data_IF_500980437140
#
_entry.id   IF_500980437140
#
_cell.length_a   1.000
_cell.length_b   1.000
_cell.length_c   1.000
_cell.angle_alpha   90.00
_cell.angle_beta   90.00
_cell.angle_gamma   90.00
#
_symmetry.space_group_name_H-M   'P 1'
#
loop_
_entity.id
_entity.type
_entity.pdbx_description
1 polymer ?
#
# COMPACT_ATOMS: atom_id res chain seq x y z
N UNK A 1 -39.65 -9.28 -28.41
CA UNK A 1 -39.60 -10.78 -27.01
C UNK A 1 -37.74 -10.17 -26.75
N UNK A 2 -37.31 -9.23 -26.08
CA UNK A 2 -37.81 -9.83 -24.48
C UNK A 2 -36.13 -10.86 -24.42
N UNK A 3 -34.72 -10.39 -24.72
CA UNK A 3 -34.44 -9.89 -23.21
C UNK A 3 -33.78 -11.18 -22.38
N UNK A 4 -31.84 -11.16 -23.13
CA UNK A 4 -31.04 -12.07 -22.40
C UNK A 4 -29.92 -10.93 -21.44
N UNK A 5 -30.50 -10.09 -20.25
CA UNK A 5 -29.74 -9.62 -19.39
C UNK A 5 -29.43 -10.76 -18.45
N UNK A 6 -28.52 -11.37 -18.82
CA UNK A 6 -27.79 -12.19 -18.23
C UNK A 6 -26.92 -11.56 -17.65
N UNK A 7 -26.70 -11.23 -16.31
CA UNK A 7 -25.91 -11.15 -15.03
C UNK A 7 -24.40 -11.30 -15.46
N UNK A 8 -23.81 -9.75 -15.52
CA UNK A 8 -22.22 -9.31 -15.65
C UNK A 8 -21.89 -8.60 -13.86
N UNK A 9 -21.87 -9.57 -12.59
CA UNK A 9 -21.88 -8.89 -11.57
C UNK A 9 -21.28 -9.52 -10.40
N UNK A 10 -20.40 -11.02 -11.10
CA UNK A 10 -19.94 -11.79 -10.28
C UNK A 10 -18.48 -12.00 -10.89
N UNK A 11 -17.63 -12.04 -11.85
CA UNK A 11 -16.85 -11.90 -12.35
C UNK A 11 -15.53 -12.07 -11.55
N UNK A 12 -15.37 -10.69 -10.48
CA UNK A 12 -14.23 -10.34 -9.92
C UNK A 12 -13.71 -11.00 -8.88
N UNK A 13 -14.87 -10.95 -7.19
CA UNK A 13 -14.48 -12.34 -7.04
C UNK A 13 -14.36 -13.61 -6.81
N UNK A 14 -14.68 -13.99 -7.80
CA UNK A 14 -14.58 -15.36 -8.26
C UNK A 14 -13.62 -16.10 -8.69
N UNK A 15 -12.56 -14.69 -9.22
CA UNK A 15 -11.12 -14.86 -9.56
C UNK A 15 -10.12 -14.51 -8.37
N UNK A 16 -10.02 -14.46 -7.04
CA UNK A 16 -9.38 -14.17 -6.35
C UNK A 16 -9.25 -14.83 -5.46
N UNK A 17 -10.16 -15.93 -5.15
CA UNK A 17 -10.20 -17.00 -4.39
C UNK A 17 -9.37 -17.96 -5.15
N UNK A 18 -8.59 -18.10 -6.08
CA UNK A 18 -7.85 -18.62 -7.25
C UNK A 18 -6.26 -18.47 -6.55
N UNK A 19 -5.87 -17.50 -6.34
CA UNK A 19 -4.49 -16.94 -5.95
C UNK A 19 -5.09 -16.18 -4.46
N UNK A 20 -5.59 -16.27 -3.40
CA UNK A 20 -5.66 -15.89 -2.22
C UNK A 20 -5.76 -17.15 -1.58
N UNK A 21 -4.89 -16.71 -0.43
CA UNK A 21 -4.46 -17.73 0.72
C UNK A 21 -4.60 -17.26 2.16
N UNK A 22 -4.73 -17.71 3.17
CA UNK A 22 -4.77 -17.60 4.70
C UNK A 22 -3.29 -17.83 4.65
N UNK A 23 -2.18 -17.16 5.74
CA UNK A 23 -1.00 -17.44 6.26
C UNK A 23 -0.80 -18.67 6.52
N UNK A 24 -2.12 -19.28 7.28
CA UNK A 24 -2.03 -20.87 8.04
C UNK A 24 -1.91 -21.78 7.15
N UNK A 25 -2.52 -21.42 5.75
CA UNK A 25 -2.55 -22.19 4.73
C UNK A 25 -0.86 -23.19 4.58
N UNK A 26 -1.05 -24.06 4.12
CA UNK A 26 0.61 -25.05 3.55
C UNK A 26 0.57 -24.66 2.73
N UNK A 27 -0.16 -24.58 1.01
CA UNK A 27 -0.35 -24.31 -0.10
C UNK A 27 0.84 -22.94 -0.93
N UNK A 28 0.06 -22.18 -0.21
CA UNK A 28 0.41 -20.71 -0.76
C UNK A 28 1.95 -20.46 -0.91
N UNK A 29 2.87 -21.24 -0.48
CA UNK A 29 4.49 -21.09 -0.84
C UNK A 29 5.24 -21.82 -2.14
N UNK A 30 4.09 -23.12 -2.22
CA UNK A 30 4.16 -23.67 -3.86
C UNK A 30 3.56 -23.04 -4.49
N UNK A 31 2.37 -22.36 -3.99
CA UNK A 31 1.76 -21.46 -5.14
C UNK A 31 2.79 -20.50 -5.28
N UNK A 32 3.12 -19.71 -5.04
CA UNK A 32 4.11 -18.40 -5.24
C UNK A 32 5.35 -19.28 -5.76
N UNK A 33 5.23 -19.89 -6.05
CA UNK A 33 6.72 -20.84 -6.43
C UNK A 33 6.23 -21.31 -8.05
N UNK A 34 4.82 -21.64 -7.82
CA UNK A 34 4.84 -22.06 -9.28
C UNK A 34 4.47 -21.15 -10.39
N UNK A 35 3.52 -20.02 -9.50
CA UNK A 35 2.92 -19.11 -10.38
C UNK A 35 3.32 -17.79 -10.63
N UNK A 36 4.49 -17.30 -9.66
CA UNK A 36 5.45 -16.58 -9.20
C UNK A 36 4.52 -15.12 -8.67
N UNK A 37 3.49 -15.69 -8.01
CA UNK A 37 2.68 -14.58 -6.99
C UNK A 37 1.66 -15.34 -6.25
N UNK A 38 1.35 -14.73 -5.34
CA UNK A 38 0.35 -15.01 -3.82
C UNK A 38 -0.14 -13.56 -3.26
N UNK A 39 -1.57 -13.74 -2.87
CA UNK A 39 -2.38 -12.92 -2.05
C UNK A 39 -2.14 -13.56 -0.78
N UNK A 40 -1.98 -13.31 0.62
CA UNK A 40 -1.96 -13.67 1.65
C UNK A 40 -3.09 -12.80 2.37
N UNK A 41 -4.41 -13.45 2.81
CA UNK A 41 -5.65 -12.22 3.47
C UNK A 41 -5.00 -12.34 4.61
N UNK A 42 -5.92 -10.76 5.32
CA UNK A 42 -5.68 -10.30 6.61
C UNK A 42 -4.64 -10.47 7.49
N UNK A 43 -2.99 -10.12 7.03
CA UNK A 43 -1.87 -10.71 7.44
C UNK A 43 -1.79 -9.49 8.42
N UNK A 44 -2.48 -8.45 8.13
CA UNK A 44 -2.19 -7.21 9.10
C UNK A 44 -3.82 -6.88 9.76
N UNK A 45 -3.65 -7.15 10.85
CA UNK A 45 -5.41 -6.44 11.24
C UNK A 45 -5.60 -5.09 11.12
N UNK A 46 -7.13 -5.01 11.38
CA UNK A 46 -7.69 -3.62 11.09
C UNK A 46 -6.96 -3.05 11.86
N UNK A 47 -6.67 -3.02 13.22
CA UNK A 47 -5.92 -2.01 13.74
C UNK A 47 -4.55 -1.80 13.77
N UNK A 48 -3.91 -2.55 13.37
CA UNK A 48 -2.32 -2.29 12.28
C UNK A 48 -2.42 -1.70 10.98
N UNK A 49 -3.30 -1.89 10.43
CA UNK A 49 -3.68 -1.02 9.08
C UNK A 49 -4.39 0.54 9.78
N UNK A 50 -5.03 0.83 10.25
CA UNK A 50 -5.46 2.20 11.03
C UNK A 50 -4.65 2.69 11.13
N UNK A 51 -3.38 2.33 12.51
CA UNK A 51 -2.44 3.17 13.07
C UNK A 51 -1.30 3.19 11.98
N UNK A 52 -0.83 2.47 10.53
CA UNK A 52 -0.08 2.73 9.79
C UNK A 52 -0.86 3.70 8.72
N UNK A 53 -2.17 4.02 8.60
CA UNK A 53 -2.69 4.59 7.94
C UNK A 53 -2.61 6.29 8.70
N UNK A 54 -2.35 6.14 10.05
CA UNK A 54 -2.41 7.37 10.71
C UNK A 54 -1.10 8.02 10.91
N UNK A 55 -0.09 6.94 11.17
CA UNK A 55 1.32 7.30 10.87
C UNK A 55 1.90 7.73 10.02
N UNK A 56 1.40 7.21 8.34
CA UNK A 56 1.84 7.86 7.01
C UNK A 56 0.90 9.27 6.70
N UNK A 57 -0.22 9.36 6.73
CA UNK A 57 -1.10 10.49 7.40
C UNK A 57 -0.20 11.81 8.42
N UNK A 58 0.36 11.30 9.00
CA UNK A 58 1.30 12.54 9.97
C UNK A 58 2.37 13.05 9.45
N UNK A 59 3.03 11.79 8.47
CA UNK A 59 4.42 12.19 7.75
C UNK A 59 3.74 12.88 6.31
N UNK A 60 2.45 12.38 5.79
CA UNK A 60 2.10 13.32 4.69
C UNK A 60 2.13 14.98 4.87
N UNK A 61 1.23 15.28 6.47
CA UNK A 61 0.59 16.36 6.82
C UNK A 61 1.80 17.33 7.36
N UNK A 62 2.82 16.42 7.38
CA UNK A 62 4.09 17.16 7.88
C UNK A 62 4.95 17.49 7.13
N UNK A 63 5.12 17.11 6.18
CA UNK A 63 5.95 17.41 4.49
C UNK A 63 5.27 18.01 3.64
N UNK A 64 3.95 18.33 3.51
CA UNK A 64 2.90 18.73 2.44
C UNK A 64 1.89 19.60 3.39
N UNK A 65 1.77 20.59 2.41
CA UNK A 65 0.63 21.38 2.99
C UNK A 65 -0.88 20.74 2.78
N UNK A 66 -1.05 19.41 2.80
CA UNK A 66 -2.66 18.62 2.77
C UNK A 66 -2.47 18.35 4.45
N UNK A 67 -4.31 18.44 4.45
CA UNK A 67 -5.10 17.57 5.41
C UNK A 67 -5.86 16.18 5.43
N UNK A 68 -5.66 15.49 6.11
CA UNK A 68 -6.42 14.02 6.05
C UNK A 68 -8.09 14.71 6.24
N UNK A 69 -8.46 15.80 7.05
CA UNK A 69 -9.55 16.23 7.07
C UNK A 69 -10.09 17.22 6.42
N UNK A 70 -9.12 17.56 5.74
CA UNK A 70 -9.65 19.24 4.60
C UNK A 70 -9.16 18.68 3.49
N UNK A 71 -9.99 17.74 2.37
CA UNK A 71 -9.50 17.58 0.84
C UNK A 71 -9.49 18.81 0.41
N UNK A 72 -9.96 19.97 0.76
CA UNK A 72 -9.67 20.95 -0.30
C UNK A 72 -8.67 22.00 -0.24
N UNK A 73 -7.26 21.30 0.77
CA UNK A 73 -5.90 21.40 1.21
C UNK A 73 -5.03 20.46 -0.23
N UNK A 74 -6.02 19.49 -1.28
CA UNK A 74 -5.76 18.33 -2.40
C UNK A 74 -5.54 18.92 -3.59
N UNK A 75 -4.93 20.37 -3.53
CA UNK A 75 -4.62 20.62 -4.77
C UNK A 75 -3.69 20.94 -5.31
N UNK A 76 -3.18 20.62 -6.63
CA UNK A 76 -2.23 20.82 -7.40
C UNK A 76 -0.96 21.49 -7.19
N UNK A 77 -1.07 22.34 -6.14
CA UNK A 77 -0.25 23.36 -5.61
C UNK A 77 0.64 22.45 -4.15
N UNK A 78 -0.41 21.75 -3.65
CA UNK A 78 0.16 21.46 -2.28
C UNK A 78 0.43 19.49 -2.05
N UNK A 79 -0.42 19.05 -3.04
CA UNK A 79 -0.33 18.26 -3.71
C UNK A 79 1.01 17.39 -4.58
N UNK A 80 1.97 17.64 -4.25
CA UNK A 80 3.45 17.40 -4.48
C UNK A 80 4.02 16.01 -5.11
N UNK A 81 3.18 15.32 -4.21
CA UNK A 81 3.68 13.85 -4.90
C UNK A 81 3.67 13.33 -6.58
N UNK A 82 4.09 12.43 -6.72
CA UNK A 82 4.94 11.80 -7.91
C UNK A 82 3.01 11.35 -8.78
N UNK A 83 3.19 11.70 -9.86
CA UNK A 83 1.51 10.92 -10.79
C UNK A 83 1.87 9.43 -10.47
N UNK A 84 3.22 9.06 -10.43
CA UNK A 84 2.86 7.02 -10.17
C UNK A 84 2.98 6.70 -9.02
N UNK A 85 2.58 7.60 -7.92
CA UNK A 85 2.23 7.70 -6.63
C UNK A 85 3.43 7.11 -5.75
N UNK A 86 4.61 6.91 -6.24
CA UNK A 86 5.94 6.42 -5.64
C UNK A 86 6.71 7.60 -4.54
N UNK A 87 6.41 6.90 -3.36
CA UNK A 87 6.86 8.39 -2.52
C UNK A 87 8.15 7.75 -1.45
N UNK A 88 9.14 7.53 -2.25
CA UNK A 88 10.30 7.16 -1.56
C UNK A 88 10.79 7.89 -0.02
N UNK A 89 10.38 8.87 0.27
CA UNK A 89 10.98 9.65 1.31
C UNK A 89 10.09 9.09 2.45
N UNK A 90 8.83 8.21 2.22
CA UNK A 90 8.44 7.92 3.18
C UNK A 90 9.42 6.48 3.62
N UNK A 91 9.77 5.75 2.60
CA UNK A 91 11.00 4.64 3.33
C UNK A 91 11.32 4.51 4.98
N UNK A 92 11.39 5.56 5.36
CA UNK A 92 11.96 5.57 6.57
C UNK A 92 10.95 6.05 7.47
N UNK A 93 9.53 6.66 7.38
CA UNK A 93 8.47 6.75 8.16
C UNK A 93 8.04 6.09 9.14
N UNK A 94 7.46 6.07 9.74
CA UNK A 94 6.61 5.36 11.47
C UNK A 94 5.52 4.27 10.76
N UNK A 95 4.79 4.36 9.61
CA UNK A 95 4.09 3.37 9.51
C UNK A 95 4.77 2.66 8.84
N UNK A 96 5.55 2.21 7.55
CA UNK A 96 6.06 1.40 6.85
C UNK A 96 6.88 0.74 7.92
N UNK A 97 7.14 1.52 8.99
CA UNK A 97 8.49 0.78 9.93
C UNK A 97 7.56 -0.03 10.84
N UNK A 98 6.04 0.08 11.35
CA UNK A 98 4.91 -0.36 11.70
C UNK A 98 4.89 -1.56 11.27
N UNK A 99 4.46 -1.57 9.95
CA UNK A 99 3.97 -2.83 9.26
C UNK A 99 5.21 -3.76 8.85
N UNK A 100 6.57 -3.28 8.84
CA UNK A 100 7.63 -4.45 8.84
C UNK A 100 7.93 -4.96 10.04
N UNK A 101 7.88 -4.37 10.82
CA UNK A 101 7.79 -5.04 12.26
C UNK A 101 7.07 -5.99 12.42
N UNK A 102 5.78 -6.29 11.92
CA UNK A 102 4.69 -6.93 12.36
C UNK A 102 5.30 -8.59 12.53
N UNK A 103 4.99 -9.22 13.45
CA UNK A 103 5.01 -10.50 13.51
C UNK A 103 4.59 -11.49 12.35
N UNK A 104 3.59 -11.62 11.58
CA UNK A 104 2.90 -12.10 10.73
C UNK A 104 3.28 -11.61 9.15
N UNK A 105 3.80 -11.02 9.33
CA UNK A 105 4.31 -10.49 7.98
C UNK A 105 5.95 -10.96 8.17
N UNK A 106 6.37 -10.91 8.66
CA UNK A 106 7.99 -11.48 9.18
C UNK A 106 7.93 -13.18 8.50
N UNK A 107 6.84 -13.91 9.21
CA UNK A 107 6.63 -15.10 9.58
C UNK A 107 6.42 -15.43 8.00
N UNK A 108 5.13 -14.55 7.38
CA UNK A 108 5.42 -14.83 5.40
C UNK A 108 6.59 -15.07 5.12
N UNK A 109 7.21 -14.13 5.01
CA UNK A 109 8.94 -13.94 4.37
C UNK A 109 9.69 -14.98 4.57
N UNK A 110 9.36 -15.52 6.43
CA UNK A 110 10.38 -16.62 6.88
C UNK A 110 10.07 -18.12 6.68
N UNK A 111 8.51 -18.06 6.16
CA UNK A 111 8.51 -19.34 5.02
C UNK A 111 8.61 -19.36 4.02
N UNK A 112 8.99 -18.77 3.20
CA UNK A 112 9.76 -18.55 1.43
C UNK A 112 10.89 -18.97 1.86
N UNK A 113 11.81 -18.74 2.67
CA UNK A 113 12.76 -18.86 2.78
C UNK A 113 13.59 -19.75 3.56
N UNK A 114 12.72 -20.39 4.41
CA UNK A 114 13.20 -21.55 5.54
C UNK A 114 13.87 -21.12 6.47
N UNK A 115 13.75 -19.37 6.76
CA UNK A 115 14.68 -18.63 7.71
C UNK A 115 14.03 -17.85 8.39
N UNK A 116 14.52 -17.50 9.46
CA UNK A 116 13.87 -17.19 10.74
C UNK A 116 14.70 -15.40 11.24
N UNK A 117 16.09 -15.52 10.71
CA UNK A 117 17.04 -14.47 10.66
C UNK A 117 16.78 -13.43 9.59
N UNK A 118 15.89 -12.21 8.88
CA UNK A 118 15.47 -11.88 7.70
C UNK A 118 16.23 -10.24 7.73
N UNK A 119 16.61 -9.70 7.24
CA UNK A 119 16.39 -8.31 6.67
C UNK A 119 14.87 -7.70 5.88
N UNK A 120 14.51 -6.92 6.22
CA UNK A 120 13.46 -5.61 5.48
C UNK A 120 14.25 -4.98 4.15
N UNK A 121 13.31 -4.60 2.78
CA UNK A 121 13.73 -3.41 2.08
C UNK A 121 13.23 -2.35 2.56
N UNK A 122 13.82 -0.95 2.15
CA UNK A 122 13.41 0.51 2.85
C UNK A 122 13.23 1.06 1.52
N UNK A 123 12.03 0.89 0.71
CA UNK A 123 12.28 0.55 -0.43
C UNK A 123 10.68 2.95 -0.52
N UNK A 124 9.41 2.16 -0.76
CA UNK A 124 8.57 3.43 -0.78
C UNK A 124 7.14 2.77 -0.19
N UNK A 125 6.62 4.04 -0.22
CA UNK A 125 4.92 3.73 -0.49
C UNK A 125 4.51 4.30 -1.52
N UNK A 126 3.42 3.99 -1.79
CA UNK A 126 2.64 4.32 -3.01
C UNK A 126 0.71 4.85 -2.50
N UNK A 127 1.20 6.19 -2.82
CA UNK A 127 -0.30 7.06 -2.46
C UNK A 127 -0.93 7.51 -4.06
N UNK A 128 -1.89 7.69 -3.87
CA UNK A 128 -2.64 8.37 -5.02
C UNK A 128 -3.87 8.69 -4.20
N UNK A 129 -4.18 10.39 -4.54
CA UNK A 129 -5.47 11.08 -4.32
C UNK A 129 -6.63 10.53 -5.45
N UNK A 130 -7.80 10.36 -5.30
CA UNK A 130 -8.93 10.25 -5.92
C UNK A 130 -8.53 11.25 -7.59
N UNK A 131 -8.91 10.76 -8.71
CA UNK A 131 -8.84 11.49 -10.18
C UNK A 131 -10.36 11.31 -10.66
N UNK A 132 -11.28 10.50 -10.00
CA UNK A 132 -12.27 10.33 -10.44
C UNK A 132 -13.75 11.20 -9.63
N UNK A 133 -13.21 11.69 -8.40
CA UNK A 133 -13.55 12.89 -8.15
C UNK A 133 -12.75 13.98 -7.87
N UNK A 134 -12.60 14.92 -8.20
CA UNK A 134 -11.42 16.35 -7.91
C UNK A 134 -12.21 17.02 -6.60
N UNK A 135 -11.20 17.19 -5.74
CA UNK A 135 -11.30 17.77 -4.51
C UNK A 135 -11.76 19.36 -4.95
N UNK A 136 -12.86 19.80 -3.87
CA UNK A 136 -12.92 21.12 -4.37
C UNK A 136 -11.69 22.16 -4.26
N UNK A 137 -11.85 22.99 -4.96
CA UNK A 137 -10.62 23.94 -5.36
C UNK A 137 -9.59 23.34 -6.58
N UNK A 138 -9.57 22.34 -6.75
CA UNK A 138 -8.86 21.54 -7.82
C UNK A 138 -9.55 21.29 -9.39
N UNK A 139 -10.50 21.85 -9.74
CA UNK A 139 -11.26 22.10 -10.42
C UNK A 139 -10.67 22.20 -11.99
N UNK A 140 -10.40 21.40 -12.80
CA UNK A 140 -10.45 21.27 -14.22
C UNK A 140 -8.43 20.99 -14.03
N UNK A 141 -8.63 20.04 -13.59
CA UNK A 141 -6.89 19.96 -13.61
C UNK A 141 -7.12 18.23 -14.40
N UNK A 142 -6.28 17.88 -15.28
CA UNK A 142 -5.85 16.78 -15.76
C UNK A 142 -5.19 15.38 -15.10
N UNK A 143 -4.57 15.88 -13.27
CA UNK A 143 -3.85 15.15 -12.79
C UNK A 143 -4.98 13.79 -13.10
N UNK A 144 -4.00 12.58 -13.14
CA UNK A 144 -4.65 10.92 -13.27
C UNK A 144 -3.00 10.57 -12.68
N UNK A 145 -3.40 9.00 -12.24
CA UNK A 145 -2.26 8.32 -12.05
C UNK A 145 -1.57 7.70 -13.31
N UNK A 146 -0.61 7.88 -13.27
CA UNK A 146 0.66 6.71 -13.95
C UNK A 146 1.15 5.77 -13.29
N UNK A 147 1.58 4.99 -13.85
CA UNK A 147 1.98 3.65 -13.47
C UNK A 147 3.76 3.12 -14.64
N UNK A 148 4.38 2.64 -14.06
CA UNK A 148 6.18 2.85 -14.61
C UNK A 148 5.96 1.81 -15.93
N UNK A 149 4.39 1.04 -16.02
CA UNK A 149 4.07 0.10 -17.08
C UNK A 149 4.57 -1.36 -16.69
N UNK A 150 4.77 -2.32 -17.75
CA UNK A 150 5.08 -3.81 -17.07
C UNK A 150 6.59 -4.03 -17.10
N UNK A 151 7.34 -4.45 -16.26
CA UNK A 151 8.89 -4.51 -15.88
C UNK A 151 8.69 -5.58 -15.13
N UNK A 152 10.31 -5.78 -15.43
CA UNK A 152 10.64 -7.23 -14.37
C UNK A 152 11.69 -5.78 -13.29
N UNK A 153 11.99 -6.50 -12.26
CA UNK A 153 12.61 -5.70 -11.23
C UNK A 153 14.01 -7.17 -10.84
N UNK A 154 14.40 -8.43 -11.26
CA UNK A 154 15.05 -8.90 -11.41
C UNK A 154 15.56 -9.40 -13.43
N UNK A 155 17.15 -8.53 -13.37
CA UNK A 155 17.19 -8.95 -14.80
C UNK A 155 17.52 -10.20 -14.85
N UNK A 156 16.84 -11.10 -16.30
CA UNK A 156 17.09 -12.35 -16.24
C UNK A 156 18.42 -12.47 -16.92
N UNK A 157 19.13 -11.91 -17.71
CA UNK A 157 20.56 -11.91 -17.99
C UNK A 157 21.63 -12.28 -16.99
N UNK A 158 21.46 -11.16 -16.04
CA UNK A 158 22.56 -11.25 -15.18
C UNK A 158 22.02 -12.18 -13.67
N UNK A 159 21.01 -12.08 -13.22
CA UNK A 159 20.03 -12.57 -11.84
C UNK A 159 19.35 -13.45 -12.37
N UNK A 160 19.43 -14.86 -12.90
CA UNK A 160 18.44 -15.54 -13.74
C UNK A 160 18.11 -16.42 -12.14
N UNK A 161 18.73 -16.93 -11.09
CA UNK A 161 18.22 -17.24 -9.76
C UNK A 161 17.25 -16.49 -9.19
N UNK A 162 16.76 -17.45 -8.18
CA UNK A 162 15.60 -16.14 -7.42
C UNK A 162 16.04 -15.55 -6.73
N UNK A 163 16.35 -14.14 -6.48
CA UNK A 163 16.86 -13.38 -5.70
C UNK A 163 16.08 -12.44 -4.60
N UNK A 164 15.19 -12.52 -4.94
CA UNK A 164 13.71 -11.42 -4.03
C UNK A 164 12.50 -11.74 -4.67
N UNK A 165 11.39 -12.03 -3.03
CA UNK A 165 10.42 -11.58 -3.81
C UNK A 165 9.70 -10.60 -2.81
N UNK A 166 9.17 -9.88 -3.44
CA UNK A 166 8.71 -8.65 -3.81
C UNK A 166 7.15 -9.04 -3.04
N UNK A 167 7.06 -7.55 -1.77
CA UNK A 167 5.76 -7.35 -1.72
C UNK A 167 5.16 -6.04 -1.51
N UNK A 168 3.75 -6.17 -0.98
CA UNK A 168 3.17 -5.16 -0.79
C UNK A 168 2.01 -5.26 0.43
N UNK A 169 1.80 -4.46 0.99
CA UNK A 169 0.61 -3.84 1.98
C UNK A 169 -0.26 -2.97 1.76
N UNK A 170 -1.90 -2.84 0.75
CA UNK A 170 -2.39 -2.24 0.50
C UNK A 170 -3.22 -1.41 2.36
N UNK A 171 -3.32 -0.37 2.40
CA UNK A 171 -3.99 0.07 3.21
C UNK A 171 -5.26 0.53 3.38
N UNK A 172 -5.76 0.53 1.58
CA UNK A 172 -6.73 0.18 1.20
C UNK A 172 -7.07 -0.82 -0.25
N UNK A 173 -8.49 -1.03 -0.13
CA UNK A 173 -8.87 -2.02 -1.25
C UNK A 173 -7.83 -1.72 -2.52
N UNK A 174 -7.53 -2.99 -3.05
CA UNK A 174 -7.22 -2.88 -4.28
C UNK A 174 -8.40 -3.59 -5.12
N UNK A 175 -8.48 -2.72 -6.07
CA UNK A 175 -10.21 -3.53 -7.23
C UNK A 175 -9.97 -2.52 -8.66
N UNK A 176 -11.22 -3.10 -9.66
CA UNK A 176 -10.96 -2.47 -10.84
C UNK A 176 -11.16 -1.17 -10.51
N UNK A 177 -12.03 -0.61 -9.67
CA UNK A 177 -11.93 0.73 -9.93
C UNK A 177 -10.20 1.69 -9.40
N UNK A 178 -10.38 1.16 -8.58
CA UNK A 178 -8.41 2.06 -7.98
C UNK A 178 -7.51 1.46 -9.08
N UNK A 179 -7.19 0.18 -9.43
CA UNK A 179 -6.30 -0.29 -9.92
C UNK A 179 -5.22 -0.40 -8.50
N UNK A 180 -3.80 -1.49 -8.96
CA UNK A 180 -3.35 -1.64 -8.57
C UNK A 180 -2.04 -2.48 -9.07
N UNK A 181 -1.33 -3.71 -8.41
CA UNK A 181 -0.20 -4.17 -9.15
C UNK A 181 -0.81 -5.42 -9.83
N UNK A 182 -0.26 -5.53 -11.38
CA UNK A 182 -0.69 -6.61 -12.38
C UNK A 182 0.22 -7.37 -12.37
N UNK A 183 0.12 -8.35 -12.93
CA UNK A 183 1.50 -9.34 -12.71
C UNK A 183 0.97 -10.08 -14.13
N UNK A 184 1.87 -10.66 -14.80
CA UNK A 184 1.87 -11.94 -16.14
C UNK A 184 2.32 -13.50 -15.13
N UNK A 185 1.21 -13.95 -14.96
CA UNK A 185 1.81 -15.44 -14.37
C UNK A 185 2.70 -16.16 -15.49
N UNK A 186 3.39 -17.29 -14.51
CA UNK A 186 3.95 -17.76 -15.15
C UNK A 186 5.40 -17.16 -15.79
N UNK A 187 5.28 -16.06 -16.09
CA UNK A 187 6.43 -15.16 -16.51
C UNK A 187 8.05 -15.75 -16.14
N UNK A 188 8.27 -15.82 -14.69
CA UNK A 188 9.34 -15.91 -14.13
C UNK A 188 9.74 -17.44 -14.34
N UNK A 189 9.54 -18.24 -14.93
CA UNK A 189 9.88 -19.60 -15.25
C UNK A 189 10.72 -18.95 -16.36
N UNK A 190 12.02 -20.61 -16.25
CA UNK A 190 12.91 -20.44 -17.14
C UNK A 190 13.01 -20.32 -18.36
N UNK A 191 11.92 -21.08 -19.04
CA UNK A 191 11.33 -20.69 -20.78
C UNK A 191 10.46 -19.65 -20.78
N UNK A 192 10.05 -18.75 -20.50
CA UNK A 192 9.42 -17.45 -19.90
C UNK A 192 10.48 -16.31 -20.26
N UNK A 193 11.91 -16.69 -19.03
CA UNK A 193 13.05 -15.58 -19.58
C UNK A 193 13.67 -16.02 -20.63
N UNK A 194 13.47 -17.41 -21.24
CA UNK A 194 14.61 -17.17 -22.54
C UNK A 194 13.92 -16.80 -23.46
N UNK A 195 12.44 -16.83 -23.52
CA UNK A 195 11.64 -16.00 -24.16
C UNK A 195 11.95 -14.35 -24.62
N UNK A 196 11.82 -13.74 -23.24
CA UNK A 196 12.52 -12.95 -22.60
C UNK A 196 13.30 -11.83 -23.06
N UNK A 197 14.53 -13.21 -22.83
CA UNK A 197 16.32 -12.59 -23.73
C UNK A 197 16.10 -12.50 -24.79
N UNK A 198 15.58 -13.67 -25.45
CA UNK A 198 15.57 -13.46 -27.18
C UNK A 198 14.90 -12.03 -28.04
N UNK A 199 13.52 -11.86 -27.15
CA UNK A 199 13.07 -10.74 -27.11
C UNK A 199 13.08 -9.02 -27.19
N UNK A 200 14.09 -9.27 -26.08
CA UNK A 200 14.55 -8.25 -25.16
C UNK A 200 16.33 -7.84 -24.90
N UNK A 201 16.81 -8.41 -26.36
CA UNK A 201 18.18 -8.54 -26.32
C UNK A 201 18.96 -7.23 -25.83
N UNK A 202 18.37 -5.99 -25.68
CA UNK A 202 19.23 -5.23 -25.37
C UNK A 202 19.17 -4.77 -23.97
N UNK A 203 17.99 -5.65 -23.29
CA UNK A 203 18.27 -5.69 -21.64
C UNK A 203 19.40 -6.46 -20.93
N UNK A 204 20.18 -7.05 -21.95
CA UNK A 204 21.34 -7.98 -21.27
C UNK A 204 22.39 -6.10 -21.45
N UNK A 205 22.76 -6.00 -19.71
CA UNK A 205 23.70 -4.69 -18.99
C UNK A 205 22.79 -3.87 -18.67
N UNK A 206 21.48 -3.31 -18.60
CA UNK A 206 20.52 -2.96 -18.40
C UNK A 206 20.59 -2.31 -16.78
N UNK A 207 21.24 -3.22 -15.94
CA UNK A 207 20.90 -3.17 -14.55
C UNK A 207 19.45 -3.84 -14.18
N UNK A 208 18.72 -3.79 -12.93
CA UNK A 208 17.69 -5.20 -12.84
C UNK A 208 16.38 -4.45 -12.79
N UNK A 209 16.49 -3.12 -13.26
CA UNK A 209 14.87 -2.54 -13.76
C UNK A 209 14.55 -2.98 -15.45
N UNK A 210 13.73 -3.61 -16.06
CA UNK A 210 13.73 -4.41 -16.73
C UNK A 210 12.57 -4.04 -17.75
N UNK A 211 12.17 -2.52 -18.13
CA UNK A 211 10.95 -2.38 -19.30
C UNK A 211 10.21 -3.47 -20.40
N UNK A 212 9.09 -3.57 -20.00
CA UNK A 212 8.65 -4.58 -21.34
C UNK A 212 7.82 -3.76 -22.01
N UNK A 213 8.30 -3.03 -22.75
CA UNK A 213 7.61 -2.43 -24.10
C UNK A 213 7.05 -3.40 -25.29
N UNK A 214 5.92 -2.68 -25.83
CA UNK A 214 5.05 -3.14 -26.86
C UNK A 214 3.27 -3.82 -26.73
N UNK A 215 2.80 -3.37 -27.44
CA UNK A 215 2.10 -4.76 -27.93
C UNK A 215 2.56 -6.04 -27.66
N UNK A 216 2.13 -6.93 -26.57
CA UNK A 216 2.80 -8.42 -26.63
C UNK A 216 1.99 -8.70 -27.62
N UNK A 217 2.97 -8.86 -29.13
CA UNK A 217 2.81 -9.79 -30.34
C UNK A 217 2.67 -11.12 -30.33
N UNK A 218 3.26 -11.58 -29.40
CA UNK A 218 3.66 -12.91 -29.02
C UNK A 218 2.62 -13.06 -27.99
N UNK A 219 1.85 -14.17 -28.02
CA UNK A 219 0.45 -14.05 -26.77
C UNK A 219 1.64 -14.73 -25.20
N UNK A 220 1.31 -13.78 -24.62
CA UNK A 220 2.22 -14.09 -23.16
C UNK A 220 1.77 -15.29 -22.42
N UNK A 221 2.94 -15.70 -21.93
CA UNK A 221 2.33 -17.49 -20.68
C UNK A 221 0.82 -17.41 -20.11
N UNK A 222 0.64 -16.19 -19.70
CA UNK A 222 -0.70 -15.89 -19.25
C UNK A 222 -1.37 -14.27 -19.47
N UNK A 223 -2.47 -13.76 -19.85
CA UNK A 223 -3.20 -12.83 -19.34
C UNK A 223 -2.69 -12.07 -18.59
N UNK A 224 -2.64 -10.58 -18.28
CA UNK A 224 -2.36 -9.68 -17.32
C UNK A 224 -3.37 -10.05 -16.51
N UNK A 225 -2.90 -9.79 -14.86
CA UNK A 225 -4.14 -10.45 -13.96
C UNK A 225 -3.46 -9.34 -13.21
N UNK A 226 -4.55 -8.29 -12.69
CA UNK A 226 -4.90 -7.56 -11.57
C UNK A 226 -5.10 -8.13 -10.26
N UNK A 227 -3.97 -7.85 -9.10
CA UNK A 227 -4.68 -8.62 -8.11
C UNK A 227 -5.13 -7.90 -7.20
N UNK A 228 -6.42 -8.71 -7.06
CA UNK A 228 -7.08 -7.91 -5.98
C UNK A 228 -6.62 -8.31 -4.57
N UNK A 229 -7.36 -7.40 -3.18
CA UNK A 229 -6.63 -7.61 -1.91
C UNK A 229 -7.53 -6.57 -1.13
N UNK A 230 -7.88 -6.63 -0.31
CA UNK A 230 -8.57 -5.95 0.80
C UNK A 230 -7.37 -4.99 1.75
N UNK A 231 -7.73 -4.22 2.42
CA UNK A 231 -6.63 -3.56 3.23
C UNK A 231 -6.14 -5.00 4.82
N UNK A 232 -4.92 -4.69 4.34
CA UNK A 232 -4.61 -5.55 5.16
C UNK A 232 -3.94 -6.59 4.93
N UNK A 233 -4.29 -7.24 3.95
CA UNK A 233 -3.38 -8.11 2.93
C UNK A 233 -2.24 -8.02 2.38
N UNK A 234 -1.69 -8.92 2.16
CA UNK A 234 -0.24 -9.31 2.26
C UNK A 234 -0.13 -9.92 0.38
N UNK A 235 0.46 -8.88 -0.53
CA UNK A 235 0.69 -9.07 -1.96
C UNK A 235 2.02 -9.73 -1.77
N UNK A 236 2.53 -11.08 -2.54
CA UNK A 236 3.73 -10.80 -3.10
C UNK A 236 3.66 -11.72 -4.09
N UNK A 237 5.14 -11.21 -4.90
CA UNK A 237 5.57 -11.68 -6.39
C UNK A 237 7.11 -11.97 -6.22
N UNK A 238 7.29 -13.04 -7.36
CA UNK A 238 9.02 -13.19 -7.73
C UNK A 238 9.13 -11.81 -8.23
N UNK A 239 10.71 -11.26 -7.96
CA UNK A 239 11.40 -9.98 -8.58
C UNK A 239 11.50 -10.81 -10.07
N UNK A 240 11.03 -11.57 -10.48
CA UNK A 240 11.96 -12.54 -12.26
C UNK A 240 10.06 -11.71 -12.07
N UNK A 241 9.19 -11.91 -12.12
CA UNK A 241 7.64 -12.10 -12.70
C UNK A 241 7.56 -10.77 -13.59
N UNK A 242 7.02 -10.96 -14.71
CA UNK A 242 6.30 -9.56 -15.13
C UNK A 242 5.78 -8.97 -14.92
N UNK A 243 5.59 -7.72 -14.27
CA UNK A 243 4.62 -7.16 -13.31
C UNK A 243 4.75 -5.44 -13.42
N UNK A 244 3.39 -4.79 -13.20
CA UNK A 244 3.57 -3.55 -13.21
C UNK A 244 2.51 -2.70 -13.30
N UNK A 245 2.27 -1.45 -12.72
CA UNK A 245 1.21 -0.41 -12.13
C UNK A 245 -0.19 -0.84 -13.39
N UNK A 246 -1.60 -1.16 -12.50
CA UNK A 246 -2.67 -0.43 -13.60
C UNK A 246 -3.33 0.80 -13.02
N UNK A 247 -3.77 1.39 -13.72
CA UNK A 247 -4.61 2.43 -13.00
C UNK A 247 -6.41 2.00 -13.31
N UNK A 248 -7.13 2.10 -12.56
CA UNK A 248 -8.42 1.51 -12.31
C UNK A 248 -9.23 2.41 -13.44
N UNK A 249 -10.94 1.75 -12.96
CA UNK A 249 -11.44 3.35 -14.07
C UNK A 249 -11.69 4.06 -13.63
N UNK A 250 -11.64 4.35 -11.85
CA UNK A 250 -12.14 5.10 -11.26
C UNK A 250 -13.86 5.13 -11.23
N UNK A 251 -14.25 6.13 -9.53
CA UNK A 251 -15.81 5.66 -9.51
C UNK A 251 -16.60 6.54 -10.25
N UNK A 252 -17.71 5.62 -10.85
CA UNK A 252 -18.28 6.91 -11.86
C UNK A 252 -19.49 7.62 -10.95
N UNK A 253 -19.08 9.08 -11.11
CA UNK A 253 -20.10 9.97 -10.59
C UNK A 253 -21.99 9.94 -10.40
N UNK A 254 -22.62 9.36 -10.24
CA UNK A 254 -24.03 9.12 -10.21
C UNK A 254 -24.39 10.87 -10.46
N UNK A 255 -23.98 11.31 -11.74
CA UNK A 255 -24.82 12.93 -11.47
C UNK A 255 -25.96 12.81 -13.01
N UNK A 256 -26.19 11.31 -12.97
CA UNK A 256 -27.13 11.17 -14.09
C UNK A 256 -28.24 10.75 -14.51
N UNK A 257 -29.21 10.43 -13.14
CA UNK A 257 -30.60 9.65 -12.88
C UNK A 257 -30.87 11.11 -12.49
N UNK A 258 -31.69 11.79 -13.42
CA UNK A 258 -33.05 12.64 -13.04
C UNK A 258 -34.28 11.81 -12.44
N UNK A 259 -34.09 10.54 -11.34
CA UNK A 259 -35.35 10.31 -10.63
C UNK A 259 -35.78 10.73 -9.34
N UNK A 260 -36.98 11.59 -9.78
CA UNK A 260 -37.56 12.58 -8.95
C UNK A 260 -37.64 11.37 -7.53
N UNK A 261 -37.20 12.47 -6.85
CA UNK A 261 -37.29 12.05 -5.26
C UNK A 261 -38.46 13.08 -4.35
N UNK A 262 -39.52 12.51 -4.26
CA UNK A 262 -40.65 12.91 -3.37
C UNK A 262 -39.97 13.38 -1.98
N UNK A 263 -39.95 14.19 -1.70
CA UNK A 263 -39.35 15.07 -0.39
C UNK A 263 -39.75 13.74 1.02
N UNK A 264 -38.72 13.18 1.55
CA UNK A 264 -38.93 12.44 2.78
C UNK A 264 -37.81 13.01 3.46
N UNK A 265 -37.73 13.99 4.57
CA UNK A 265 -37.33 14.42 4.99
C UNK A 265 -36.93 13.45 6.62
N UNK A 266 -35.47 12.94 6.22
CA UNK A 266 -35.33 12.31 7.21
C UNK A 266 -34.12 13.18 8.14
N UNK A 267 -35.03 13.12 9.50
CA UNK A 267 -34.38 13.42 10.89
C UNK A 267 -32.76 13.07 10.87
N UNK A 268 -31.88 13.78 10.78
CA UNK A 268 -30.30 13.80 11.57
C UNK A 268 -30.33 14.04 12.96
N UNK A 269 -30.38 12.80 13.43
CA UNK A 269 -30.08 13.09 14.98
C UNK A 269 -29.89 11.58 15.70
N UNK A 270 -28.96 11.09 16.61
CA UNK A 270 -28.76 10.25 17.63
C UNK A 270 -27.02 9.69 17.31
N UNK A 271 -26.49 9.28 16.39
CA UNK A 271 -25.38 9.03 16.76
C UNK A 271 -23.96 9.77 17.73
N UNK A 272 -23.88 11.11 17.22
CA UNK A 272 -22.89 12.04 18.02
C UNK A 272 -23.05 12.27 19.48
N UNK A 273 -24.18 12.44 19.75
CA UNK A 273 -24.93 12.55 21.22
C UNK A 273 -24.69 11.25 21.91
N UNK A 274 -24.57 9.97 21.48
CA UNK A 274 -24.73 8.91 22.45
C UNK A 274 -23.20 8.66 22.09
N UNK A 275 -21.83 9.11 21.55
CA UNK A 275 -20.77 9.04 21.25
C UNK A 275 -19.86 9.82 22.19
N UNK A 276 -20.53 11.39 23.16
CA UNK A 276 -20.42 12.06 23.47
C UNK A 276 -20.61 11.92 25.11
N UNK A 277 -21.80 11.27 25.32
CA UNK A 277 -22.18 10.86 26.58
C UNK A 277 -21.33 9.48 27.11
N UNK A 278 -21.23 8.45 26.08
CA UNK A 278 -19.89 7.42 26.51
C UNK A 278 -18.39 8.17 26.43
N UNK A 279 -18.41 9.11 26.11
CA UNK A 279 -16.90 9.59 25.88
C UNK A 279 -16.54 10.27 27.83
N UNK A 280 -17.61 11.09 28.13
CA UNK A 280 -18.56 11.90 29.37
C UNK A 280 -18.38 10.72 30.28
N UNK A 281 -18.84 9.42 30.47
CA UNK A 281 -19.15 8.30 31.17
C UNK A 281 -17.87 7.58 31.22
N UNK A 282 -16.96 7.64 30.11
CA UNK A 282 -15.57 6.55 30.92
C UNK A 282 -15.02 7.84 31.41
N UNK A 283 -14.97 8.82 31.30
CA UNK A 283 -13.89 10.05 31.61
C UNK A 283 -14.69 9.81 33.02
N UNK A 284 -16.17 10.43 34.07
CA UNK A 284 -16.79 9.97 35.12
C UNK A 284 -15.91 8.47 35.72
N UNK A 285 -16.05 7.29 35.28
CA UNK A 285 -15.92 6.18 35.73
C UNK A 285 -14.45 6.26 36.09
N UNK A 286 -13.29 6.85 35.58
CA UNK A 286 -12.16 6.51 35.75
C UNK A 286 -12.11 7.91 36.58
N UNK A 287 -12.72 8.75 36.89
CA UNK A 287 -12.38 9.95 38.04
C UNK A 287 -13.03 9.30 39.49
N UNK A 288 -13.61 8.14 39.49
CA UNK A 288 -14.33 7.76 40.66
C UNK A 288 -13.64 6.51 41.04
N UNK A 289 -12.32 5.78 40.53
CA UNK A 289 -11.87 4.57 40.68
C UNK A 289 -10.01 4.42 40.69
N UNK A 290 -9.68 5.81 40.17
CA UNK A 290 -8.23 6.49 40.15
C UNK A 290 -7.82 7.21 40.86
N UNK A 291 -6.57 7.32 42.15
CA UNK A 291 -6.31 8.08 42.66
C UNK A 291 -4.86 8.84 41.99
N UNK A 292 -4.63 8.33 41.11
CA UNK A 292 -3.87 9.51 40.32
C UNK A 292 -4.13 10.65 39.43
N UNK A 293 -4.28 11.76 39.91
CA UNK A 293 -5.31 12.84 39.13
C UNK A 293 -4.43 13.26 37.95
N UNK A 294 -3.21 12.67 37.53
CA UNK A 294 -2.46 13.31 36.68
C UNK A 294 -2.55 12.51 35.42
N UNK A 295 -2.72 11.09 35.90
CA UNK A 295 -3.08 9.98 34.72
C UNK A 295 -4.11 10.12 34.34
N UNK A 296 -5.21 10.43 35.01
CA UNK A 296 -6.48 10.84 34.83
C UNK A 296 -6.89 11.83 33.68
N UNK A 297 -6.08 12.58 33.89
CA UNK A 297 -5.89 14.38 33.23
C UNK A 297 -5.78 13.77 31.92
N UNK A 298 -4.62 13.38 31.63
CA UNK A 298 -3.67 12.55 30.66
C UNK A 298 -4.63 11.77 29.58
N UNK A 299 -5.49 10.59 30.19
CA UNK A 299 -6.80 10.11 29.61
C UNK A 299 -7.73 10.66 28.96
N UNK A 300 -8.11 11.49 29.83
CA UNK A 300 -9.25 12.28 29.70
C UNK A 300 -9.29 13.38 28.63
N UNK A 301 -7.95 13.62 28.36
CA UNK A 301 -7.36 14.82 26.90
C UNK A 301 -7.04 14.00 26.26
N UNK A 302 -6.78 12.67 26.27
CA UNK A 302 -6.64 11.80 25.46
C UNK A 302 -7.90 11.52 24.17
N UNK A 303 -8.83 11.06 25.33
CA UNK A 303 -10.14 10.74 25.29
C UNK A 303 -11.31 11.95 24.26
N UNK A 304 -11.08 12.93 24.98
CA UNK A 304 -11.18 14.08 24.40
C UNK A 304 -10.89 14.58 22.89
N UNK A 305 -9.53 14.51 22.94
CA UNK A 305 -8.68 14.79 21.24
C UNK A 305 -9.15 13.64 20.13
N UNK A 306 -9.15 12.62 20.87
CA UNK A 306 -9.99 11.13 19.73
C UNK A 306 -11.51 11.59 19.83
N UNK A 307 -12.12 11.78 20.57
CA UNK A 307 -13.52 12.08 20.28
C UNK A 307 -13.71 13.48 19.37
N UNK A 308 -12.57 14.90 19.66
CA UNK A 308 -13.02 16.19 18.55
C UNK A 308 -12.33 15.37 17.25
N UNK A 309 -11.57 14.70 16.98
CA UNK A 309 -10.91 14.18 15.77
C UNK A 309 -12.04 13.48 15.02
N UNK A 310 -12.71 12.55 15.74
CA UNK A 310 -14.00 11.88 15.18
C UNK A 310 -14.83 12.66 14.53
N UNK A 311 -15.11 13.81 15.70
CA UNK A 311 -16.10 15.05 15.63
C UNK A 311 -15.68 15.98 14.32
N UNK A 312 -14.41 15.83 13.99
CA UNK A 312 -13.98 16.60 12.93
C UNK A 312 -13.97 15.83 11.37
N UNK A 313 -13.57 14.78 11.88
CA UNK A 313 -14.41 13.93 10.73
C UNK A 313 -15.66 13.71 10.37
N UNK A 314 -16.64 14.14 11.22
CA UNK A 314 -18.13 14.00 10.64
C UNK A 314 -18.56 15.29 10.41
N UNK A 315 -17.71 16.31 10.76
CA UNK A 315 -18.41 17.41 10.60
C UNK A 315 -18.00 18.86 9.33
N UNK A 316 -16.52 17.75 9.01
CA UNK A 316 -16.01 18.60 7.65
C UNK A 316 -15.44 17.75 6.75
N UNK A 317 -16.35 16.60 6.52
CA UNK A 317 -16.46 15.72 5.45
C UNK A 317 -17.51 15.32 4.82
N UNK A 318 -17.83 16.42 3.72
CA UNK A 318 -19.04 16.08 2.93
C UNK A 318 -19.27 16.32 1.56
N UNK A 319 -18.50 15.92 0.36
CA UNK A 319 -18.83 16.18 -0.79
C UNK A 319 -20.86 16.44 -0.41
N UNK A 320 -21.34 17.43 -1.52
CA UNK A 320 -22.82 17.16 -1.41
C UNK A 320 -23.79 16.22 -0.67
N UNK A 321 -23.07 14.76 -1.22
CA UNK A 321 -23.70 13.61 -0.79
C UNK A 321 -23.23 12.98 0.75
N UNK A 322 -22.47 13.47 1.36
CA UNK A 322 -21.83 13.70 2.97
C UNK A 322 -20.79 12.04 3.32
N UNK A 323 -20.06 12.04 2.36
CA UNK A 323 -18.98 11.15 2.61
C UNK A 323 -17.50 11.77 2.04
N UNK A 324 -16.82 11.46 3.76
CA UNK A 324 -15.69 11.40 3.60
C UNK A 324 -14.49 11.21 2.48
N UNK A 325 -13.92 12.49 1.70
CA UNK A 325 -12.68 12.08 0.66
C UNK A 325 -11.83 11.51 1.60
N UNK A 326 -11.81 10.01 0.73
CA UNK A 326 -10.88 9.46 0.86
C UNK A 326 -9.16 8.97 0.12
N UNK A 327 -8.16 8.82 0.28
CA UNK A 327 -7.03 8.79 -1.18
C UNK A 327 -7.47 7.46 -1.69
N UNK A 328 -7.17 7.56 -2.92
CA UNK A 328 -7.63 6.22 -3.95
C UNK A 328 -7.13 5.15 -3.07
N UNK A 329 -5.35 5.45 -2.97
CA UNK A 329 -4.58 4.22 -3.36
C UNK A 329 -3.76 4.65 -1.96
N UNK A 330 -3.45 3.65 -1.23
CA UNK A 330 -2.40 4.10 0.05
C UNK A 330 -1.59 2.70 0.34
N UNK A 331 -0.50 2.11 -0.26
CA UNK A 331 0.06 0.89 0.05
C UNK A 331 1.42 0.96 0.25
N UNK A 332 2.15 0.08 1.30
CA UNK A 332 3.43 -0.47 1.80
C UNK A 332 4.20 -1.18 1.17
N UNK A 333 5.00 -0.89 0.08
CA UNK A 333 5.99 -1.70 -0.31
C UNK A 333 7.28 -2.45 0.61
N UNK A 334 7.47 -3.56 0.75
CA UNK A 334 8.64 -4.13 1.57
C UNK A 334 8.89 -5.93 1.02
N UNK A 335 10.26 -5.99 0.82
CA UNK A 335 10.40 -7.38 0.74
C UNK A 335 11.43 -7.73 2.28
N UNK A 336 11.54 -9.05 2.38
CA UNK A 336 12.23 -9.46 2.95
C UNK A 336 13.55 -10.58 2.81
N UNK A 337 14.39 -10.97 3.30
CA UNK A 337 15.57 -11.77 2.08
C UNK A 337 16.21 -12.52 4.07
N UNK A 338 16.57 -13.94 3.64
CA UNK A 338 18.15 -13.99 4.90
C UNK A 338 19.21 -12.58 5.00
N UNK A 339 19.28 -12.60 6.25
CA UNK A 339 19.88 -11.41 6.87
C UNK A 339 21.82 -11.64 6.93
N UNK A 340 21.88 -12.89 6.54
CA UNK A 340 23.55 -13.69 6.15
C UNK A 340 23.05 -13.33 4.49
N UNK A 341 22.53 -12.64 3.73
CA UNK A 341 22.83 -12.29 1.88
C UNK A 341 23.55 -11.15 2.25
N UNK A 342 23.62 -10.32 3.02
CA UNK A 342 23.63 -8.75 3.27
C UNK A 342 25.24 -9.01 3.65
N UNK A 343 26.06 -8.43 2.78
CA UNK A 343 26.98 -8.19 3.56
C UNK A 343 27.15 -7.28 4.80
N UNK A 344 28.39 -7.09 5.89
CA UNK A 344 28.74 -6.54 6.75
C UNK A 344 28.54 -4.59 6.32
N UNK A 345 29.10 -4.54 4.95
CA UNK A 345 29.21 -2.99 4.76
C UNK A 345 27.96 -2.83 4.23
N UNK A 346 26.65 -3.65 3.87
CA UNK A 346 25.43 -3.63 3.56
C UNK A 346 24.87 -3.20 4.62
N UNK A 347 25.13 -4.01 5.71
CA UNK A 347 24.27 -4.02 7.29
C UNK A 347 24.84 -2.40 7.63
N UNK A 348 25.47 -2.18 7.59
CA UNK A 348 26.19 -1.10 8.31
C UNK A 348 25.20 0.55 7.37
N UNK A 349 25.32 -0.07 5.95
CA UNK A 349 25.01 1.23 5.21
C UNK A 349 23.52 1.34 5.42
N UNK A 350 22.67 -0.03 5.31
CA UNK A 350 21.13 0.33 5.35
C UNK A 350 20.87 0.90 7.19
N UNK A 351 21.95 0.20 8.46
CA UNK A 351 21.63 1.17 9.87
C UNK A 351 21.74 2.87 9.68
N UNK A 352 22.65 3.22 9.05
CA UNK A 352 23.31 4.23 8.55
C UNK A 352 22.19 5.33 7.99
N UNK A 353 21.67 4.57 7.00
CA UNK A 353 20.24 4.86 6.22
C UNK A 353 19.14 4.86 6.76
N UNK A 354 18.60 4.13 7.56
CA UNK A 354 17.97 4.90 8.80
C UNK A 354 17.93 5.94 9.85
N UNK A 355 19.27 5.88 10.04
CA UNK A 355 19.62 6.85 10.98
C UNK A 355 19.42 8.41 10.03
N UNK A 356 19.41 8.59 8.63
CA UNK A 356 19.76 9.72 8.32
C UNK A 356 18.44 9.79 7.29
N UNK A 357 17.37 8.95 7.16
CA UNK A 357 16.27 8.68 6.44
C UNK A 357 16.53 8.19 4.87
N UNK A 358 17.54 7.85 4.33
CA UNK A 358 17.98 7.16 3.38
C UNK A 358 17.06 6.04 2.98
N UNK A 359 16.07 5.98 1.67
CA UNK A 359 15.58 4.67 1.14
C UNK A 359 16.52 4.08 0.49
N UNK A 360 16.47 2.84 0.20
CA UNK A 360 17.00 2.09 -0.57
C UNK A 360 15.97 0.68 -1.36
N UNK A 361 16.84 -0.16 -2.24
CA UNK A 361 15.90 -0.76 -3.21
C UNK A 361 14.97 -2.11 -2.71
N UNK A 362 14.11 -2.39 -2.68
CA UNK A 362 13.65 -3.88 -3.15
C UNK A 362 14.38 -5.06 -2.26
N UNK A 363 15.67 -4.92 -2.74
CA UNK A 363 16.31 -6.53 -2.44
C UNK A 363 17.15 -5.43 -1.07
N UNK A 364 16.54 -6.64 0.35
CA UNK A 364 17.46 -5.95 1.25
C UNK A 364 19.11 -6.19 1.57
N UNK A 365 19.14 -6.96 0.98
CA UNK A 365 20.29 -7.77 0.50
C UNK A 365 21.75 -6.84 -0.16
N UNK A 366 21.27 -5.25 -0.48
CA UNK A 366 21.68 -4.55 -1.66
C UNK A 366 21.71 -3.51 -1.18
N UNK A 367 22.47 -2.87 -1.04
CA UNK A 367 22.57 -1.14 -1.14
C UNK A 367 22.89 -0.44 -1.60
N UNK A 368 22.40 -0.71 -2.66
CA UNK A 368 22.04 -0.17 -3.78
C UNK A 368 20.97 0.53 -4.35
N UNK A 369 20.80 1.78 -5.24
CA UNK A 369 19.71 1.96 -5.48
C UNK A 369 18.96 1.29 -6.23
N UNK A 370 16.99 1.53 -7.02
CA UNK A 370 16.74 1.01 -7.30
C UNK A 370 17.18 1.79 -9.03
N UNK A 371 17.50 1.19 -10.06
CA UNK A 371 17.35 1.48 -11.34
C UNK A 371 15.93 2.08 -12.65
N UNK A 372 15.17 1.42 -11.74
CA UNK A 372 13.53 2.15 -11.36
C UNK A 372 13.55 3.26 -11.13
N UNK A 373 12.33 3.64 -10.94
CA UNK A 373 11.37 4.95 -10.45
C UNK A 373 11.76 5.40 -9.30
N UNK A 374 12.25 4.52 -7.84
CA UNK A 374 12.63 4.35 -6.82
C UNK A 374 14.14 4.85 -6.96
N UNK A 375 15.09 6.08 -7.14
CA UNK A 375 16.49 6.38 -6.59
C UNK A 375 16.24 6.60 -5.08
N UNK A 376 17.61 6.26 -4.55
CA UNK A 376 17.58 6.52 -2.78
C UNK A 376 17.22 7.90 -2.77
N UNK A 377 16.45 8.06 -2.12
CA UNK A 377 16.05 9.73 -1.49
C UNK A 377 16.39 9.70 0.02
N UNK A 378 16.75 10.87 0.27
CA UNK A 378 16.95 10.99 1.40
C UNK A 378 15.59 12.03 2.22
N UNK A 379 15.36 11.86 3.04
CA UNK A 379 14.01 12.59 3.43
C UNK A 379 14.40 13.86 4.08
N UNK A 380 14.15 15.06 3.78
CA UNK A 380 14.99 16.26 3.89
C UNK A 380 14.60 16.47 5.47
N UNK A 381 13.64 16.25 6.30
CA UNK A 381 13.44 17.19 7.19
C UNK A 381 13.11 15.39 8.34
N UNK A 382 14.05 14.36 7.92
CA UNK A 382 14.06 13.41 8.52
C UNK A 382 14.43 13.75 10.25
N UNK A 383 13.14 12.91 10.70
CA UNK A 383 13.01 12.76 12.47
C UNK A 383 13.61 11.29 12.38
N UNK A 384 14.32 11.09 12.97
CA UNK A 384 14.81 9.60 13.45
C UNK A 384 14.01 9.31 14.75
N UNK A 385 13.17 8.19 14.67
CA UNK A 385 12.62 7.97 16.16
C UNK A 385 12.90 6.40 16.48
N UNK A 386 12.63 5.96 17.76
CA UNK A 386 12.92 5.00 18.15
C UNK A 386 12.38 3.65 17.46
N UNK A 387 13.01 2.60 16.97
CA UNK A 387 12.51 1.37 16.90
C UNK A 387 12.15 0.44 18.01
N UNK A 388 10.70 -0.31 17.43
CA UNK A 388 10.80 -1.33 18.86
C UNK A 388 11.70 -2.65 18.50
N UNK A 389 11.64 -2.85 19.66
CA UNK A 389 12.68 -4.87 19.11
C UNK A 389 12.27 -5.44 17.81
N UNK A 390 11.00 -5.70 17.20
CA UNK A 390 10.71 -6.15 16.34
C UNK A 390 11.09 -5.18 15.13
N UNK A 391 10.92 -3.97 14.99
CA UNK A 391 11.03 -3.38 13.65
C UNK A 391 12.96 -3.30 13.89
N UNK A 392 13.52 -3.31 14.99
CA UNK A 392 15.20 -3.58 14.77
C UNK A 392 15.64 -4.77 14.41
N UNK A 393 14.69 -5.91 14.67
CA UNK A 393 15.00 -7.18 14.11
C UNK A 393 15.22 -7.59 12.64
N UNK A 394 14.56 -6.78 11.80
CA UNK A 394 14.30 -6.74 10.79
C UNK A 394 14.99 -5.40 9.97
N UNK A 395 15.04 -4.89 10.62
CA UNK A 395 16.37 -3.65 10.22
C UNK A 395 17.96 -4.33 9.80
#
# INVERSE_FOLDING_TARGET
MASEEMNRSTGSESNRDTYSFYLTDSSWVAFLQDHGYAVLKGVVSRGDVDKAKDMIWDDLEGAEGISRVDPTTWTSQNWRLSRTGLVGSLAQSAGPWHLRGLPAVKEAFSRIWGDDDLCTSMDAAIIWKPWWEQPPGDEGTDWRPMTEGLHLDQNPFSKPDLDCIQGMIPLLPVDETVGGLQVIPFSHTPKAKEILKKKYPQLEGVGDWCPVYGRIQDKPPAEPQLLLADAGDLILWDSRLVHGGVVGTGRISSQNEEQGCNDVVLESGSGDDALDASVRSIIRVLSENSEDADTITEMGEALLDLGQKHRRIHEGLSNPDGQCLELARMTCTLAMTPRKWASQEIAQARLEGFNDGRSFNHCPHEGGTSTGAVHAVRKPEYRKFTLSKAQRQVL
#
